data_IF_638314773082
#
_entry.id   IF_638314773082
#
_cell.length_a   1.000
_cell.length_b   1.000
_cell.length_c   1.000
_cell.angle_alpha   90.00
_cell.angle_beta   90.00
_cell.angle_gamma   90.00
#
_symmetry.space_group_name_H-M   'P 1'
#
loop_
_entity.id
_entity.type
_entity.pdbx_description
1 polymer ?
#
# COMPACT_ATOMS: atom_id res chain seq x y z
N UNK A 1 -13.04 6.89 22.91
CA UNK A 1 -12.64 5.94 22.37
C UNK A 1 -12.29 5.35 21.18
N UNK A 2 -10.72 6.01 20.58
CA UNK A 2 -10.68 5.34 19.22
C UNK A 2 -10.54 4.08 19.01
N UNK A 3 -11.47 3.99 18.25
CA UNK A 3 -11.81 2.55 17.75
C UNK A 3 -10.70 2.14 17.01
N UNK A 4 -9.42 1.30 17.10
CA UNK A 4 -8.91 1.22 16.09
C UNK A 4 -9.41 0.04 14.93
N UNK A 5 -9.69 1.43 13.75
CA UNK A 5 -9.93 0.31 12.32
C UNK A 5 -8.46 -0.60 12.44
N UNK A 6 -8.88 -1.64 11.87
CA UNK A 6 -8.04 -3.20 11.78
C UNK A 6 -8.14 -2.73 10.35
N UNK A 7 -7.00 -2.01 9.70
CA UNK A 7 -6.10 -2.59 8.08
C UNK A 7 -6.82 -3.65 7.32
N UNK A 8 -7.32 -3.28 6.53
CA UNK A 8 -8.05 -4.58 5.36
C UNK A 8 -6.88 -5.58 5.14
N UNK A 9 -5.75 -4.16 4.71
CA UNK A 9 -4.46 -5.37 4.50
C UNK A 9 -3.61 -4.50 4.87
N UNK A 10 -2.56 -5.42 5.48
CA UNK A 10 -0.98 -4.92 5.73
C UNK A 10 0.36 -5.95 4.65
N UNK A 11 0.85 -5.55 4.01
CA UNK A 11 1.94 -6.04 3.33
C UNK A 11 3.00 -5.19 3.34
N UNK A 12 4.15 -6.07 3.88
CA UNK A 12 5.34 -5.67 3.74
C UNK A 12 6.52 -6.45 2.69
N UNK A 13 7.02 -5.59 2.40
CA UNK A 13 7.93 -6.21 0.66
C UNK A 13 9.23 -4.73 1.01
N UNK A 14 10.03 -5.60 0.53
CA UNK A 14 11.21 -4.58 -0.42
C UNK A 14 11.62 -3.76 -1.13
N UNK A 15 12.05 -2.43 -0.63
CA UNK A 15 12.73 -1.75 -1.93
C UNK A 15 14.23 -1.24 -1.57
N UNK A 16 15.00 -1.80 -2.86
CA UNK A 16 16.18 -1.55 -2.58
C UNK A 16 16.96 -2.34 -1.19
N UNK A 17 17.16 -1.23 -0.34
CA UNK A 17 17.86 -1.66 1.11
C UNK A 17 16.76 -1.76 1.93
N UNK A 18 15.54 -0.94 1.73
CA UNK A 18 14.46 -0.60 2.51
C UNK A 18 13.22 -1.65 2.83
N UNK A 19 12.73 -1.55 3.87
CA UNK A 19 11.43 -2.00 3.69
C UNK A 19 10.04 -1.28 3.54
N UNK A 20 9.16 -2.01 2.89
CA UNK A 20 8.34 -0.82 3.13
C UNK A 20 6.92 -1.84 3.59
N UNK A 21 6.57 -1.49 4.84
CA UNK A 21 4.94 -1.98 5.24
C UNK A 21 3.58 -1.29 4.77
N UNK A 22 3.18 -1.52 3.67
CA UNK A 22 1.49 -0.75 3.22
C UNK A 22 0.37 -1.41 3.90
N UNK A 23 -0.25 -0.20 4.44
CA UNK A 23 -1.69 -0.51 4.99
C UNK A 23 -2.65 -0.06 4.08
N UNK A 24 -3.86 -0.45 3.90
CA UNK A 24 -5.02 0.04 3.69
C UNK A 24 -5.85 -0.76 4.39
N UNK A 25 -6.62 0.93 5.03
CA UNK A 25 -8.54 1.08 5.61
C UNK A 25 -9.54 0.03 4.86
N UNK A 26 -10.32 -0.85 4.92
CA UNK A 26 -11.27 -1.07 4.27
C UNK A 26 -12.37 0.10 4.04
N UNK A 27 -12.63 0.70 2.70
CA UNK A 27 -13.57 1.51 2.37
C UNK A 27 -14.51 0.76 2.54
N UNK A 28 -15.43 1.90 2.89
CA UNK A 28 -16.64 1.55 2.61
C UNK A 28 -17.17 1.65 1.53
N UNK A 29 -18.08 1.29 1.04
CA UNK A 29 -19.16 1.74 -0.71
C UNK A 29 -19.11 3.12 -0.81
N UNK A 30 -18.60 3.53 -1.84
CA UNK A 30 -18.94 5.46 -1.66
C UNK A 30 -17.93 6.32 -1.33
N UNK A 31 -17.00 5.50 -0.20
CA UNK A 31 -16.04 6.26 0.17
C UNK A 31 -14.35 6.46 0.28
N UNK A 32 -13.47 7.05 0.28
CA UNK A 32 -12.08 7.29 -0.20
C UNK A 32 -11.84 6.58 1.18
N UNK A 33 -11.18 5.18 0.94
CA UNK A 33 -10.04 4.92 2.10
C UNK A 33 -8.56 5.61 1.84
N UNK A 34 -7.98 5.25 3.04
CA UNK A 34 -6.24 5.83 3.12
C UNK A 34 -5.14 4.64 2.97
N UNK A 35 -4.07 4.86 2.17
CA UNK A 35 -3.27 3.89 2.23
C UNK A 35 -1.85 4.42 2.63
N UNK A 36 -1.48 4.00 4.10
CA UNK A 36 -0.15 4.37 4.39
C UNK A 36 1.05 3.43 4.29
N UNK A 37 2.29 4.19 4.02
CA UNK A 37 3.21 3.41 3.39
C UNK A 37 4.35 3.83 4.66
N UNK A 38 4.41 3.24 5.58
CA UNK A 38 5.80 2.87 6.59
C UNK A 38 7.23 2.62 6.14
N UNK A 39 8.09 3.10 6.18
CA UNK A 39 9.30 3.02 5.69
C UNK A 39 10.60 2.55 6.78
N UNK A 40 11.29 1.45 7.06
CA UNK A 40 12.66 0.96 7.81
C UNK A 40 13.45 1.00 6.63
N UNK A 41 14.72 1.34 7.16
CA UNK A 41 14.82 2.46 8.61
C UNK A 41 15.06 3.63 8.27
N UNK A 42 14.46 3.97 7.10
CA UNK A 42 14.62 5.71 6.95
C UNK A 42 13.47 5.55 5.41
N UNK A 43 12.87 7.06 5.74
CA UNK A 43 12.02 6.97 4.61
C UNK A 43 12.91 7.82 3.61
N UNK A 44 12.85 7.67 2.35
CA UNK A 44 13.84 7.83 1.23
C UNK A 44 13.20 9.64 0.73
N UNK A 45 14.35 10.15 0.79
CA UNK A 45 14.33 11.65 0.38
C UNK A 45 13.48 10.97 -1.33
N UNK A 46 14.46 10.18 -1.51
CA UNK A 46 14.43 9.96 -3.15
C UNK A 46 14.35 8.47 -3.60
N UNK A 47 13.49 7.80 -4.70
CA UNK A 47 14.11 6.39 -4.99
C UNK A 47 14.30 6.86 -6.39
N UNK A 48 15.38 5.68 -6.71
CA UNK A 48 15.68 5.34 -8.20
C UNK A 48 15.12 4.61 -9.06
N UNK A 49 15.21 4.68 -10.50
CA UNK A 49 13.85 3.87 -11.68
C UNK A 49 13.36 2.47 -10.85
N UNK A 50 14.99 1.71 -10.56
CA UNK A 50 14.74 0.20 -9.91
C UNK A 50 14.12 0.01 -8.90
N UNK A 51 14.07 0.73 -7.59
CA UNK A 51 13.27 1.30 -6.83
C UNK A 51 11.72 1.64 -6.75
N UNK A 52 11.59 2.73 -7.57
CA UNK A 52 10.28 2.84 -7.87
C UNK A 52 9.98 1.33 -8.41
N UNK A 53 10.20 0.76 -9.60
CA UNK A 53 9.54 -0.78 -10.14
C UNK A 53 9.30 -1.71 -9.08
N UNK A 54 10.39 -1.47 -8.32
CA UNK A 54 9.77 -2.09 -7.14
C UNK A 54 9.06 -1.90 -5.76
N UNK A 55 8.54 -0.51 -5.59
CA UNK A 55 7.69 0.05 -5.03
C UNK A 55 6.54 -0.37 -5.87
N UNK A 56 6.03 -0.04 -6.74
CA UNK A 56 4.20 -0.16 -7.26
C UNK A 56 4.67 -1.44 -7.39
N UNK A 57 5.37 -2.35 -7.99
CA UNK A 57 5.45 -4.22 -8.15
C UNK A 57 4.61 -4.09 -6.34
N UNK A 58 5.22 -4.01 -5.46
CA UNK A 58 4.82 -4.26 -3.67
C UNK A 58 3.18 -3.13 -3.62
N UNK A 59 2.90 -2.71 -4.22
CA UNK A 59 1.54 -1.44 -3.87
C UNK A 59 0.57 -2.16 -4.98
N UNK A 60 0.72 -2.38 -6.22
CA UNK A 60 0.17 -3.34 -7.22
C UNK A 60 -0.38 -4.59 -6.62
N UNK A 61 0.41 -5.31 -6.21
CA UNK A 61 0.46 -6.47 -5.36
C UNK A 61 -0.50 -6.38 -4.01
N UNK A 62 -0.53 -5.73 -3.33
CA UNK A 62 -0.89 -5.32 -2.22
C UNK A 62 -2.86 -4.64 -2.64
N UNK A 63 -2.97 -3.85 -3.87
CA UNK A 63 -4.36 -3.37 -4.05
C UNK A 63 -4.59 -4.55 -5.03
N UNK A 64 -4.26 -5.62 -5.57
CA UNK A 64 -4.79 -6.81 -6.16
C UNK A 64 -5.02 -7.31 -4.70
N UNK A 65 -4.54 -8.25 -3.74
CA UNK A 65 -4.93 -8.46 -2.59
C UNK A 65 -5.85 -7.87 -1.98
N UNK A 66 -6.33 -6.36 -1.78
CA UNK A 66 -7.14 -5.89 -1.64
C UNK A 66 -8.52 -5.89 -2.61
N UNK A 67 -8.31 -6.22 -3.80
CA UNK A 67 -9.58 -6.09 -4.90
C UNK A 67 -10.02 -7.38 -4.82
N UNK A 68 -9.57 -8.60 -4.46
CA UNK A 68 -10.17 -9.85 -4.29
C UNK A 68 -10.52 -10.13 -3.36
N UNK A 69 -10.29 -9.51 -1.98
CA UNK A 69 -10.65 -9.41 -0.42
C UNK A 69 -12.73 -9.00 -0.76
N UNK A 70 -11.95 -7.79 -1.52
CA UNK A 70 -13.74 -6.88 -1.55
C UNK A 70 -14.83 -7.46 -3.03
N UNK A 71 -13.81 -8.26 -3.56
CA UNK A 71 -15.16 -9.03 -4.80
C UNK A 71 -14.89 -7.82 -5.88
N UNK A 72 -14.00 -6.68 -5.65
CA UNK A 72 -13.62 -5.86 -6.85
C UNK A 72 -12.65 -5.89 -8.17
N UNK A 73 -12.81 -4.71 -8.67
CA UNK A 73 -11.39 -4.59 -9.64
C UNK A 73 -11.21 -2.98 -9.20
N UNK A 74 -9.50 -3.18 -8.81
CA UNK A 74 -8.64 -1.95 -8.86
C UNK A 74 -8.43 -1.61 -9.69
N UNK A 75 -7.83 -0.13 -10.04
CA UNK A 75 -7.35 0.58 -11.27
C UNK A 75 -5.90 1.53 -9.93
N UNK A 76 -5.17 1.43 -11.07
CA UNK A 76 -4.22 2.79 -10.10
C UNK A 76 -3.68 3.93 -11.15
N UNK A 77 -3.92 5.28 -10.70
CA UNK A 77 -3.91 6.36 -11.70
C UNK A 77 -2.47 7.05 -11.04
N UNK A 78 -1.23 7.15 -11.62
CA UNK A 78 -0.47 8.56 -11.42
C UNK A 78 -0.62 9.23 -11.83
N UNK A 79 -0.22 10.56 -11.35
CA UNK A 79 -0.35 11.46 -11.71
C UNK A 79 0.96 12.07 -12.01
#
# INVERSE_FOLDING_TARGET
>A
MMTAEQPAIVRTFRVGKRTVTLSVETPRRGEVANMICEWSPDRPRRLSRKEWREYRRGRDAALADLAEAMGATVGVMEL
#
